data_IF_974291643266
#
_entry.id   IF_974291643266
#
_cell.length_a   1.000
_cell.length_b   1.000
_cell.length_c   1.000
_cell.angle_alpha   90.00
_cell.angle_beta   90.00
_cell.angle_gamma   90.00
#
_symmetry.space_group_name_H-M   'P 1'
#
loop_
_entity.id
_entity.type
_entity.pdbx_description
1 polymer ?
#
# COMPACT_ATOMS: atom_id res chain seq x y z
N UNK A 1 3.26 3.23 8.01
CA UNK A 1 2.60 3.71 8.82
C UNK A 1 1.39 2.42 9.03
N UNK A 2 1.11 2.07 10.14
CA UNK A 2 0.26 0.87 10.75
C UNK A 2 -1.09 1.84 10.26
N UNK A 3 -1.93 1.19 11.08
CA UNK A 3 -3.43 1.28 10.96
C UNK A 3 -3.43 2.26 12.83
N UNK A 4 -4.32 3.56 12.67
CA UNK A 4 -4.11 4.43 14.09
C UNK A 4 -4.71 2.41 14.81
N UNK A 5 -4.71 2.83 16.66
CA UNK A 5 -5.24 1.51 17.54
C UNK A 5 -6.41 1.90 17.64
N UNK A 6 -7.43 1.20 17.52
CA UNK A 6 -8.85 0.92 17.68
C UNK A 6 -10.07 1.82 17.26
N UNK A 7 -9.42 2.61 16.60
CA UNK A 7 -10.15 3.58 16.37
C UNK A 7 -10.89 3.51 14.84
N UNK A 8 -11.86 3.54 14.20
CA UNK A 8 -12.71 3.38 12.98
C UNK A 8 -12.79 5.03 11.88
N UNK A 9 -11.70 5.83 12.10
CA UNK A 9 -12.01 6.91 11.71
C UNK A 9 -12.46 6.93 9.75
N UNK A 10 -13.02 8.08 9.78
CA UNK A 10 -13.65 8.46 8.34
C UNK A 10 -12.42 8.78 7.24
N UNK A 11 -12.72 9.25 5.85
CA UNK A 11 -11.48 9.52 5.07
C UNK A 11 -11.10 10.52 5.39
N UNK A 12 -11.08 11.36 6.00
CA UNK A 12 -10.78 12.56 6.34
C UNK A 12 -10.24 12.84 7.58
N UNK A 13 -10.24 11.73 8.16
CA UNK A 13 -9.53 11.58 9.63
C UNK A 13 -7.95 10.81 9.25
N UNK A 14 -8.21 9.66 8.86
CA UNK A 14 -7.32 8.89 8.05
C UNK A 14 -6.21 9.62 7.13
N UNK A 15 -6.60 10.64 6.41
CA UNK A 15 -5.62 11.72 5.48
C UNK A 15 -4.98 12.43 6.58
N UNK A 16 -5.95 12.80 7.33
CA UNK A 16 -4.78 13.78 8.58
C UNK A 16 -4.14 13.05 9.50
N UNK A 17 -4.68 11.78 10.03
CA UNK A 17 -3.62 11.35 10.57
C UNK A 17 -2.40 11.16 10.28
N UNK A 18 -2.23 10.33 8.90
CA UNK A 18 -1.12 9.94 8.00
C UNK A 18 -0.49 11.22 7.28
N UNK A 19 -1.12 12.46 7.17
CA UNK A 19 -0.41 13.52 6.90
C UNK A 19 0.70 14.15 7.60
N UNK A 20 -0.39 13.71 9.00
CA UNK A 20 1.06 13.94 10.18
C UNK A 20 1.71 13.58 10.61
N UNK A 21 1.72 11.89 10.64
CA UNK A 21 2.81 11.72 10.70
C UNK A 21 4.10 11.54 10.02
N UNK A 22 3.61 12.02 8.67
CA UNK A 22 4.86 11.83 7.36
C UNK A 22 5.57 12.89 7.79
N UNK A 23 4.88 14.25 8.27
CA UNK A 23 5.35 15.71 8.82
C UNK A 23 6.33 15.91 9.86
N UNK A 24 5.94 14.49 11.10
CA UNK A 24 6.59 14.60 12.34
C UNK A 24 8.19 14.03 11.95
N UNK A 25 8.34 13.44 11.11
CA UNK A 25 9.62 12.33 10.64
C UNK A 25 10.49 13.45 8.92
N UNK A 26 11.86 12.86 9.19
CA UNK A 26 12.72 12.89 8.24
C UNK A 26 12.37 12.17 7.42
N UNK A 27 11.72 10.76 7.47
CA UNK A 27 12.19 9.73 6.94
C UNK A 27 10.42 9.53 5.79
N UNK A 28 10.61 8.72 4.74
CA UNK A 28 9.61 8.45 3.96
C UNK A 28 8.62 7.69 4.61
N UNK A 29 7.41 7.48 3.80
CA UNK A 29 6.27 6.73 5.19
C UNK A 29 5.51 5.94 3.26
N UNK A 30 5.42 4.79 3.97
CA UNK A 30 4.64 3.85 3.10
C UNK A 30 3.26 3.59 4.14
N UNK A 31 1.90 4.20 3.52
CA UNK A 31 0.84 3.74 4.22
C UNK A 31 0.75 2.39 4.14
N UNK A 32 -0.17 1.57 5.14
CA UNK A 32 -0.73 0.48 5.31
C UNK A 32 -1.93 0.49 5.26
N UNK A 33 -2.58 0.21 4.01
CA UNK A 33 -4.21 -0.33 4.24
C UNK A 33 -4.43 -1.70 4.61
N UNK A 34 -5.07 -1.95 6.14
CA UNK A 34 -5.69 -3.17 6.66
C UNK A 34 -6.10 -3.07 7.76
N UNK A 35 -6.79 -3.70 8.12
CA UNK A 35 -7.77 -3.68 9.38
C UNK A 35 -8.94 -2.22 9.41
N UNK A 36 -8.75 -1.52 10.27
CA UNK A 36 -9.32 -0.06 10.20
C UNK A 36 -9.45 0.76 9.56
N UNK A 37 -8.04 0.88 8.41
CA UNK A 37 -7.80 1.59 7.49
C UNK A 37 -7.71 1.32 6.14
N UNK A 38 -8.81 1.23 5.62
CA UNK A 38 -9.72 1.00 4.35
C UNK A 38 -9.56 1.76 3.82
N UNK A 39 -8.76 2.67 2.52
CA UNK A 39 -8.99 4.27 2.01
C UNK A 39 -9.78 4.01 0.61
N UNK A 40 -10.49 4.38 0.47
CA UNK A 40 -10.78 5.20 -1.49
C UNK A 40 -9.96 5.55 -2.03
N UNK A 41 -10.22 5.26 -3.30
CA UNK A 41 -9.19 5.72 -4.67
C UNK A 41 -8.52 7.37 -3.95
N UNK A 42 -9.81 8.34 -3.84
CA UNK A 42 -9.71 9.80 -3.84
C UNK A 42 -8.73 9.85 -2.50
N UNK A 43 -8.87 9.43 -1.12
CA UNK A 43 -7.91 9.57 -0.36
C UNK A 43 -6.51 8.92 -0.39
N UNK A 44 -6.27 8.00 -0.86
CA UNK A 44 -5.29 7.69 -2.02
C UNK A 44 -4.18 8.75 -2.92
N UNK A 45 -5.27 9.16 -3.96
CA UNK A 45 -5.02 10.07 -4.51
C UNK A 45 -3.85 11.65 -3.53
N UNK A 46 -4.65 11.72 -2.37
CA UNK A 46 -4.43 12.82 -1.60
C UNK A 46 -3.09 12.27 -1.30
N UNK A 47 -3.40 11.24 -0.41
CA UNK A 47 -1.82 10.54 0.47
C UNK A 47 -1.00 10.67 -0.34
N UNK A 48 -0.75 10.20 -2.09
CA UNK A 48 -0.08 10.21 -3.13
C UNK A 48 0.84 11.72 -3.15
N UNK A 49 -0.13 12.75 -2.92
CA UNK A 49 0.51 14.41 -2.80
C UNK A 49 0.92 14.81 -1.94
N UNK A 50 1.01 13.77 -0.58
CA UNK A 50 1.24 14.47 0.63
C UNK A 50 2.96 14.25 0.37
N UNK A 51 3.60 15.65 0.94
CA UNK A 51 5.05 15.36 1.23
C UNK A 51 5.44 14.54 2.54
N UNK A 52 6.40 13.66 1.91
CA UNK A 52 6.83 11.88 2.99
C UNK A 52 5.90 11.30 2.92
N UNK A 53 5.03 10.93 2.48
CA UNK A 53 4.07 9.92 1.76
C UNK A 53 4.45 9.33 0.77
N UNK A 54 5.09 7.90 0.60
CA UNK A 54 6.12 7.66 -0.90
C UNK A 54 5.17 6.34 -1.52
N UNK A 55 4.32 5.50 -1.17
CA UNK A 55 3.28 4.75 -0.57
C UNK A 55 2.07 3.98 -0.41
N UNK A 56 1.55 2.95 -0.81
CA UNK A 56 0.66 2.36 -0.06
C UNK A 56 0.90 0.79 -0.30
N UNK A 57 1.06 -0.29 1.17
CA UNK A 57 1.09 -1.51 0.81
C UNK A 57 -0.83 -1.79 1.26
N UNK A 58 -0.73 -2.54 0.82
CA UNK A 58 -2.53 -3.66 0.73
C UNK A 58 -2.42 -4.71 1.40
N UNK A 59 -3.11 -4.64 2.82
CA UNK A 59 -3.05 -6.20 3.26
C UNK A 59 -4.80 -6.52 3.04
N UNK A 60 -5.76 -5.51 2.76
CA UNK A 60 -7.30 -5.64 2.60
C UNK A 60 -7.54 -6.81 1.72
N UNK A 61 -6.73 -6.68 0.56
CA UNK A 61 -7.03 -8.22 -0.28
C UNK A 61 -8.13 -7.91 -1.15
N UNK A 62 -8.81 -6.44 -1.09
CA UNK A 62 -9.83 -6.27 -2.36
C UNK A 62 -9.59 -5.87 -4.06
N UNK A 63 -9.14 -6.75 -4.32
CA UNK A 63 -8.53 -6.51 -5.83
C UNK A 63 -9.21 -5.27 -6.85
N UNK A 64 -11.06 -5.54 -6.97
CA UNK A 64 -11.40 -4.04 -7.58
C UNK A 64 -10.99 -2.88 -6.93
N UNK A 65 -10.99 -2.50 -5.37
CA UNK A 65 -10.80 -1.53 -4.87
C UNK A 65 -9.06 -1.62 -5.04
N UNK A 66 -8.18 -2.12 -5.12
CA UNK A 66 -7.20 -1.50 -5.42
C UNK A 66 -6.50 -1.29 -7.09
N UNK A 67 -7.24 -2.42 -7.83
CA UNK A 67 -7.19 -1.82 -9.44
C UNK A 67 -8.01 -0.15 -9.51
N UNK A 68 -8.93 0.04 -8.69
CA UNK A 68 -9.24 1.43 -8.81
C UNK A 68 -8.38 2.62 -8.26
N UNK A 69 -8.18 1.80 -7.13
CA UNK A 69 -6.82 3.07 -6.37
C UNK A 69 -5.40 3.10 -7.17
N UNK A 70 -5.23 1.81 -7.72
CA UNK A 70 -3.65 2.45 -9.03
C UNK A 70 -4.26 3.14 -9.87
N UNK A 71 -5.21 2.85 -10.16
CA UNK A 71 -5.81 3.61 -11.52
C UNK A 71 -6.24 5.07 -11.60
N UNK A 72 -6.86 5.41 -10.25
CA UNK A 72 -7.19 6.81 -10.04
C UNK A 72 -5.60 7.61 -9.37
N UNK A 73 -4.52 7.17 -8.67
CA UNK A 73 -3.17 7.70 -8.66
C UNK A 73 -2.58 8.04 -9.97
N UNK A 74 -2.75 7.32 -10.72
CA UNK A 74 -1.98 6.92 -12.36
C UNK A 74 -2.58 8.08 -13.26
N UNK A 75 -3.97 8.67 -13.16
CA UNK A 75 -4.83 9.58 -13.59
C UNK A 75 -4.58 10.82 -12.97
N UNK A 76 -4.30 10.85 -11.72
CA UNK A 76 -4.53 12.25 -11.04
C UNK A 76 -3.43 12.72 -11.03
N UNK A 77 -1.94 11.73 -10.39
CA UNK A 77 -0.69 12.01 -10.22
C UNK A 77 0.32 11.37 -10.66
N UNK A 78 -0.13 11.50 -12.30
CA UNK A 78 0.77 10.71 -13.67
C UNK A 78 2.21 10.72 -13.57
N UNK A 79 2.80 11.80 -12.73
CA UNK A 79 4.32 12.55 -12.41
C UNK A 79 4.89 11.26 -11.03
N UNK A 80 4.13 11.51 -10.47
CA UNK A 80 4.10 10.49 -9.07
C UNK A 80 4.65 8.89 -9.04
N UNK A 81 6.12 8.81 -8.60
CA UNK A 81 6.94 7.84 -7.93
C UNK A 81 5.93 7.00 -7.27
N UNK A 82 4.63 7.01 -7.59
CA UNK A 82 4.42 5.98 -6.01
C UNK A 82 4.06 4.60 -6.14
N UNK A 83 4.64 4.26 -4.72
CA UNK A 83 4.81 2.66 -4.79
C UNK A 83 3.83 2.02 -4.31
N UNK A 84 3.47 1.12 -4.50
CA UNK A 84 2.56 0.01 -4.70
C UNK A 84 3.09 -1.11 -3.82
N UNK A 85 2.64 -2.05 -2.59
CA UNK A 85 3.05 -3.11 -2.17
C UNK A 85 1.61 -4.21 -1.92
N UNK A 86 1.58 -5.35 -2.58
CA UNK A 86 1.33 -6.77 -1.86
C UNK A 86 1.33 -7.31 -0.41
N UNK A 87 0.75 -6.48 0.66
CA UNK A 87 1.26 -7.03 1.51
C UNK A 87 0.09 -8.44 2.37
N UNK A 88 -0.60 -8.69 1.53
CA UNK A 88 -1.43 -10.00 1.74
C UNK A 88 -0.87 -11.24 2.63
N UNK A 89 -1.37 -11.63 3.60
CA UNK A 89 -0.35 -12.88 4.35
C UNK A 89 -0.30 -13.56 3.07
N UNK A 90 1.15 -14.28 3.07
CA UNK A 90 2.02 -15.29 1.88
C UNK A 90 1.73 -14.71 0.71
N UNK A 91 2.05 -13.55 0.68
CA UNK A 91 1.53 -12.40 -0.80
C UNK A 91 1.95 -13.27 -2.04
N UNK A 92 3.21 -14.70 -2.19
CA UNK A 92 3.09 -14.82 -3.19
C UNK A 92 1.83 -16.14 -3.86
N UNK A 93 0.83 -16.36 -3.09
CA UNK A 93 -0.49 -17.08 -3.31
C UNK A 93 -1.38 -15.97 -4.35
N UNK A 94 -1.09 -14.58 -4.08
CA UNK A 94 -1.85 -13.78 -4.87
C UNK A 94 -0.96 -12.79 -5.79
N UNK A 95 0.34 -12.74 -6.09
CA UNK A 95 1.07 -12.17 -6.38
C UNK A 95 0.78 -12.34 -7.92
N UNK A 96 0.45 -13.31 -8.72
CA UNK A 96 0.19 -13.16 -9.64
C UNK A 96 -1.27 -11.85 -10.51
N UNK A 97 -2.27 -12.04 -9.50
CA UNK A 97 -3.31 -11.61 -9.53
C UNK A 97 -3.05 -9.53 -9.51
N UNK A 98 -1.84 -9.58 -8.17
CA UNK A 98 -1.51 -8.21 -8.14
C UNK A 98 -0.58 -7.25 -9.27
N UNK A 99 0.04 -8.21 -10.03
CA UNK A 99 1.22 -8.08 -10.90
C UNK A 99 0.29 -7.90 -12.42
N UNK A 100 -0.75 -8.05 -12.22
CA UNK A 100 -2.04 -7.82 -13.23
C UNK A 100 -2.54 -6.44 -13.79
N UNK A 101 -3.03 -6.15 -12.15
CA UNK A 101 -2.82 -4.67 -12.17
C UNK A 101 -1.90 -3.55 -11.88
N UNK A 102 -0.84 -4.28 -12.12
CA UNK A 102 0.64 -3.35 -12.22
C UNK A 102 1.03 -2.88 -10.48
N UNK A 103 0.68 -3.61 -9.65
CA UNK A 103 1.49 -3.83 -8.09
C UNK A 103 2.54 -5.44 -8.37
N UNK A 104 4.07 -4.74 -8.65
CA UNK A 104 5.24 -5.66 -8.31
C UNK A 104 5.64 -6.16 -7.54
N UNK A 105 5.37 -5.07 -6.14
CA UNK A 105 6.44 -5.28 -4.95
C UNK A 105 5.39 -6.09 -4.02
N UNK A 106 6.14 -6.75 -2.83
CA UNK A 106 5.05 -7.46 -2.22
C UNK A 106 6.22 -7.83 -0.93
N UNK A 107 5.36 -8.03 -0.08
CA UNK A 107 6.15 -8.55 1.42
C UNK A 107 6.27 -10.19 1.57
N UNK A 108 7.55 -11.01 1.15
CA UNK A 108 7.68 -12.36 1.61
C UNK A 108 7.87 -12.71 3.09
N UNK A 109 6.78 -13.20 3.61
CA UNK A 109 7.37 -13.75 4.96
C UNK A 109 8.03 -15.38 5.59
N UNK A 110 7.98 -15.52 4.14
CA UNK A 110 8.88 -16.78 3.62
C UNK A 110 9.98 -16.86 3.56
N UNK A 111 10.44 -15.63 3.27
CA UNK A 111 11.40 -15.21 3.03
C UNK A 111 12.54 -14.95 4.17
N UNK A 112 11.70 -14.78 5.22
CA UNK A 112 12.84 -14.79 6.76
C UNK A 112 12.82 -16.57 7.41
N UNK A 113 12.59 -17.79 6.53
CA UNK A 113 12.78 -18.94 7.51
C UNK A 113 13.01 -19.84 5.95
N UNK A 114 13.04 -19.50 4.82
CA UNK A 114 13.02 -20.25 3.47
C UNK A 114 13.41 -19.49 2.24
N UNK A 115 14.63 -18.18 2.30
CA UNK A 115 14.49 -17.21 1.36
C UNK A 115 14.90 -18.09 -0.17
N UNK A 116 15.16 -18.94 0.02
CA UNK A 116 15.43 -20.15 -1.58
C UNK A 116 14.35 -20.17 -2.05
N UNK A 117 13.38 -20.61 -1.55
CA UNK A 117 12.12 -20.54 -2.14
C UNK A 117 11.10 -19.27 -2.44
N UNK A 118 11.65 -18.36 -1.35
CA UNK A 118 10.97 -16.91 -1.97
C UNK A 118 11.47 -16.27 -3.16
N UNK A 119 13.28 -16.59 -3.11
CA UNK A 119 13.62 -15.53 -4.09
C UNK A 119 13.67 -16.20 -5.78
N UNK A 120 13.02 -17.93 -5.34
CA UNK A 120 12.84 -18.53 -6.36
C UNK A 120 11.25 -18.21 -7.24
N UNK A 121 10.22 -17.99 -6.27
CA UNK A 121 9.20 -17.49 -6.90
C UNK A 121 9.23 -16.23 -7.19
N UNK A 122 9.80 -15.14 -6.61
CA UNK A 122 10.73 -13.83 -7.14
C UNK A 122 11.22 -13.66 -8.39
N UNK A 123 12.05 -14.50 -8.73
CA UNK A 123 12.69 -14.54 -10.22
C UNK A 123 11.90 -15.00 -11.54
N UNK A 124 10.44 -15.88 -10.50
CA UNK A 124 9.53 -16.90 -11.84
C UNK A 124 8.85 -15.89 -12.50
#
# INVERSE_FOLDING_TARGET
AMPPYLVVADQEGLLNHYAALAAATGLETIVYQRDNAVFTPETVVALAGTPGIIGLKDGHGDLDLMQRIVSAVRTHRPDEDFLYFNGLPTAELTGPAYRGIGVTLYSSAVFAFAPDIALAFYRA
#
